data_IF_903089648406
#
_entry.id   IF_903089648406
#
_cell.length_a   1.000
_cell.length_b   1.000
_cell.length_c   1.000
_cell.angle_alpha   90.00
_cell.angle_beta   90.00
_cell.angle_gamma   90.00
#
_symmetry.space_group_name_H-M   'P 1'
#
loop_
_entity.id
_entity.type
_entity.pdbx_description
1 polymer ?
#
# COMPACT_ATOMS: atom_id res chain seq x y z
N UNK A 1 58.85 -50.87 -7.66
CA UNK A 1 58.55 -49.99 -6.10
C UNK A 1 57.38 -49.16 -6.24
N UNK A 2 56.74 -49.33 -5.28
CA UNK A 2 55.22 -48.86 -4.89
C UNK A 2 55.65 -47.25 -5.15
N UNK A 3 54.10 -46.54 -4.97
CA UNK A 3 52.58 -46.87 -4.65
C UNK A 3 52.01 -45.54 -5.44
N UNK A 4 50.83 -45.82 -6.33
CA UNK A 4 50.14 -44.91 -6.66
C UNK A 4 48.75 -45.23 -7.63
N UNK A 5 48.09 -46.33 -7.02
CA UNK A 5 47.14 -46.42 -7.65
C UNK A 5 46.21 -47.16 -6.21
N UNK A 6 46.32 -46.84 -5.41
CA UNK A 6 45.23 -47.32 -4.00
C UNK A 6 44.95 -46.37 -3.71
N UNK A 7 45.32 -44.74 -3.82
CA UNK A 7 44.23 -43.96 -3.01
C UNK A 7 43.19 -43.35 -4.73
N UNK A 8 43.01 -43.58 -5.39
CA UNK A 8 41.88 -43.13 -6.11
C UNK A 8 41.21 -43.83 -6.16
N UNK A 9 40.48 -45.39 -5.95
CA UNK A 9 39.79 -45.70 -5.18
C UNK A 9 38.82 -46.07 -3.84
N UNK A 10 39.66 -45.56 -3.32
CA UNK A 10 39.21 -45.36 -1.53
C UNK A 10 38.32 -44.14 -1.64
N UNK A 11 38.56 -42.95 -2.38
CA UNK A 11 37.68 -41.70 -2.51
C UNK A 11 36.33 -41.89 -3.18
N UNK A 12 36.67 -43.16 -4.47
CA UNK A 12 35.13 -43.02 -4.94
C UNK A 12 34.06 -44.14 -4.15
N UNK A 13 34.35 -44.82 -3.55
CA UNK A 13 34.06 -45.39 -2.47
C UNK A 13 32.79 -45.01 -1.28
N UNK A 14 33.62 -44.01 -0.81
CA UNK A 14 33.35 -42.86 0.11
C UNK A 14 32.32 -42.01 -0.51
N UNK A 15 32.70 -41.68 -1.47
CA UNK A 15 31.18 -40.65 -2.04
C UNK A 15 30.07 -40.70 -2.77
N UNK A 16 30.10 -42.23 -2.81
CA UNK A 16 28.70 -43.06 -3.31
C UNK A 16 28.11 -43.47 -2.23
N UNK A 17 29.02 -44.03 -1.16
CA UNK A 17 27.76 -44.19 0.46
C UNK A 17 27.10 -43.17 1.06
N UNK A 18 27.84 -41.92 0.84
CA UNK A 18 28.04 -40.74 1.58
C UNK A 18 26.20 -40.33 0.66
N UNK A 19 27.09 -40.00 -0.39
CA UNK A 19 24.95 -40.28 -1.48
C UNK A 19 23.94 -40.54 -1.61
N UNK A 20 24.02 -42.35 -1.34
CA UNK A 20 22.92 -42.91 -0.60
C UNK A 20 22.28 -43.16 0.48
N UNK A 21 23.26 -42.97 1.86
CA UNK A 21 22.58 -42.13 2.88
C UNK A 21 21.77 -41.21 3.24
N UNK A 22 22.47 -40.27 2.37
CA UNK A 22 21.55 -39.08 2.12
C UNK A 22 20.17 -38.99 1.19
N UNK A 23 20.35 -39.60 0.39
CA UNK A 23 18.80 -39.94 -0.78
C UNK A 23 18.24 -40.60 0.53
N UNK A 24 18.69 -41.88 1.30
CA UNK A 24 17.80 -42.91 2.12
C UNK A 24 16.59 -41.60 2.93
N UNK A 25 17.51 -40.80 3.47
CA UNK A 25 17.23 -39.53 4.71
C UNK A 25 15.88 -38.56 4.05
N UNK A 26 16.50 -38.06 2.74
CA UNK A 26 15.57 -37.56 2.18
C UNK A 26 14.35 -38.09 1.80
N UNK A 27 14.01 -39.24 1.34
CA UNK A 27 12.88 -39.48 0.93
C UNK A 27 12.19 -40.17 1.67
N UNK A 28 12.43 -40.43 3.55
CA UNK A 28 11.32 -40.50 4.88
C UNK A 28 11.39 -39.33 5.32
N UNK A 29 11.39 -38.25 4.82
CA UNK A 29 11.22 -36.60 5.40
C UNK A 29 9.86 -35.72 4.11
N UNK A 30 9.89 -36.78 3.39
CA UNK A 30 9.05 -36.34 2.32
C UNK A 30 7.16 -36.38 2.71
N UNK A 31 6.83 -35.35 2.71
CA UNK A 31 5.30 -35.25 3.24
C UNK A 31 4.32 -36.23 2.05
N UNK A 32 3.33 -36.63 2.30
CA UNK A 32 2.71 -37.76 1.97
C UNK A 32 2.15 -36.84 0.16
N UNK A 33 2.73 -37.44 -0.90
CA UNK A 33 1.86 -36.80 -1.98
C UNK A 33 0.03 -36.55 -2.11
N UNK A 34 0.00 -35.75 -2.49
CA UNK A 34 -1.50 -35.46 -2.30
C UNK A 34 -2.12 -36.01 -3.73
N UNK A 35 -3.49 -36.60 -2.94
CA UNK A 35 -3.98 -37.31 -4.43
C UNK A 35 -4.42 -36.85 -5.65
N UNK A 36 -3.94 -38.15 -6.61
CA UNK A 36 -3.93 -37.44 -8.08
C UNK A 36 -5.01 -37.17 -8.51
N UNK A 37 -5.37 -35.65 -8.66
CA UNK A 37 -6.71 -34.95 -9.42
C UNK A 37 -6.52 -35.17 -11.49
N UNK A 38 -7.57 -36.26 -11.01
CA UNK A 38 -7.75 -36.99 -12.44
C UNK A 38 -8.74 -35.62 -13.17
N UNK A 39 -7.64 -34.99 -14.23
CA UNK A 39 -7.99 -34.50 -14.82
C UNK A 39 -9.22 -34.89 -16.14
N UNK A 40 -10.58 -34.81 -15.86
CA UNK A 40 -11.28 -35.17 -16.91
C UNK A 40 -10.74 -34.15 -17.41
N UNK A 41 -10.74 -34.29 -18.89
CA UNK A 41 -10.55 -33.68 -20.32
C UNK A 41 -11.77 -33.05 -20.62
N UNK A 42 -12.82 -32.39 -20.17
CA UNK A 42 -13.67 -31.78 -20.51
C UNK A 42 -13.51 -31.00 -21.97
N UNK A 43 -14.17 -31.20 -23.26
CA UNK A 43 -13.87 -30.97 -24.80
C UNK A 43 -14.20 -29.33 -24.48
N UNK A 44 -13.14 -28.25 -24.27
CA UNK A 44 -13.65 -26.98 -24.30
C UNK A 44 -13.85 -26.43 -25.95
N UNK A 45 -15.53 -26.33 -26.47
CA UNK A 45 -15.96 -25.88 -27.27
C UNK A 45 -15.45 -24.11 -27.49
N UNK A 46 -14.67 -24.03 -28.03
CA UNK A 46 -14.48 -22.25 -28.47
C UNK A 46 -16.23 -21.69 -28.70
N UNK A 47 -16.68 -21.62 -27.86
CA UNK A 47 -17.81 -20.44 -28.21
C UNK A 47 -17.32 -19.00 -28.69
N UNK A 48 -17.66 -18.53 -29.95
CA UNK A 48 -17.58 -17.65 -31.22
C UNK A 48 -17.95 -16.35 -30.15
N UNK A 49 -17.58 -15.56 -29.37
CA UNK A 49 -17.93 -14.52 -29.15
C UNK A 49 -18.85 -13.42 -29.69
N UNK A 50 -19.61 -13.96 -30.01
CA UNK A 50 -20.76 -12.89 -30.26
C UNK A 50 -21.11 -11.47 -29.86
N UNK A 51 -20.85 -10.59 -29.70
CA UNK A 51 -20.33 -9.09 -29.50
C UNK A 51 -21.63 -8.15 -29.34
N UNK A 52 -22.82 -9.03 -28.40
CA UNK A 52 -24.37 -8.16 -28.24
C UNK A 52 -24.44 -9.24 -27.15
N UNK A 53 -25.18 -8.70 -25.59
CA UNK A 53 -25.87 -9.30 -25.10
C UNK A 53 -25.20 -9.16 -23.61
N UNK A 54 -25.44 -8.38 -22.95
CA UNK A 54 -24.72 -8.31 -21.65
C UNK A 54 -26.01 -8.34 -20.88
N UNK A 55 -25.76 -8.96 -19.25
CA UNK A 55 -26.71 -9.80 -18.33
C UNK A 55 -27.72 -9.30 -18.08
N UNK A 56 -29.33 -8.81 -18.40
CA UNK A 56 -30.28 -8.08 -17.85
C UNK A 56 -30.39 -8.22 -16.36
N UNK A 57 -29.39 -8.91 -15.43
CA UNK A 57 -29.92 -8.78 -14.13
C UNK A 57 -28.84 -7.99 -13.77
N UNK A 58 -27.98 -7.24 -14.34
CA UNK A 58 -27.14 -5.87 -13.76
C UNK A 58 -28.07 -4.69 -14.59
N UNK A 59 -28.79 -4.76 -15.03
CA UNK A 59 -29.50 -3.53 -15.53
C UNK A 59 -30.77 -3.03 -14.84
N UNK A 60 -31.13 -3.89 -13.54
CA UNK A 60 -32.12 -3.33 -12.69
C UNK A 60 -31.92 -2.29 -11.76
N UNK A 61 -30.98 -1.87 -11.05
CA UNK A 61 -30.35 -0.80 -10.27
C UNK A 61 -29.80 0.54 -10.56
N UNK A 62 -30.54 0.95 -11.41
CA UNK A 62 -30.39 2.76 -12.07
C UNK A 62 -31.60 3.23 -11.01
N UNK A 63 -31.79 3.40 -9.95
CA UNK A 63 -31.96 4.55 -9.11
C UNK A 63 -31.05 5.48 -9.82
N UNK A 64 -31.66 6.83 -10.05
CA UNK A 64 -30.63 8.01 -10.54
C UNK A 64 -30.10 8.79 -9.58
N UNK A 65 -29.42 8.14 -8.79
CA UNK A 65 -28.30 8.69 -7.72
C UNK A 65 -26.88 9.14 -8.98
N UNK A 66 -26.65 10.32 -8.56
CA UNK A 66 -25.41 11.21 -9.28
C UNK A 66 -24.38 11.29 -8.19
N UNK A 67 -24.86 10.92 -7.11
CA UNK A 67 -23.60 10.59 -5.41
C UNK A 67 -22.91 9.12 -5.95
N UNK A 68 -21.68 9.12 -5.47
CA UNK A 68 -21.12 7.82 -5.39
C UNK A 68 -21.00 6.77 -4.22
N UNK A 69 -21.06 5.74 -3.41
CA UNK A 69 -20.79 5.15 -2.67
C UNK A 69 -20.64 5.53 -1.37
N UNK A 70 -21.01 5.89 -0.45
CA UNK A 70 -20.28 6.27 1.23
C UNK A 70 -19.56 5.14 1.66
N UNK A 71 -18.83 5.59 2.55
CA UNK A 71 -18.02 4.44 3.71
C UNK A 71 -18.61 4.36 3.92
N UNK A 72 -18.27 3.92 5.55
CA UNK A 72 -18.91 2.82 6.55
C UNK A 72 -18.05 3.06 7.60
N UNK A 73 -17.85 3.09 9.09
CA UNK A 73 -16.73 3.37 9.85
C UNK A 73 -16.95 2.71 11.27
N UNK A 74 -16.67 2.27 12.30
CA UNK A 74 -17.04 1.51 12.93
C UNK A 74 -15.68 1.56 13.89
N UNK A 75 -15.62 1.79 15.14
CA UNK A 75 -14.66 1.54 16.33
C UNK A 75 -15.18 0.39 17.02
N UNK A 76 -14.50 -0.65 17.04
CA UNK A 76 -14.92 -2.00 17.24
C UNK A 76 -14.21 -1.52 19.36
N UNK A 77 -14.56 -1.68 20.56
CA UNK A 77 -14.20 -1.18 21.82
C UNK A 77 -13.13 -2.58 21.70
N UNK A 78 -12.16 -2.04 22.68
CA UNK A 78 -11.06 -3.73 22.45
C UNK A 78 -11.10 -4.11 23.72
N UNK A 79 -10.84 -5.50 24.17
CA UNK A 79 -11.40 -6.41 24.88
C UNK A 79 -9.80 -6.13 25.87
N UNK A 80 -8.24 -5.66 25.55
CA UNK A 80 -7.55 -5.22 26.30
C UNK A 80 -7.71 -4.10 26.80
N UNK A 81 -7.54 -3.74 28.44
CA UNK A 81 -7.92 -2.89 28.88
C UNK A 81 -6.18 -1.36 28.43
N UNK A 82 -5.54 -2.09 28.16
CA UNK A 82 -4.01 -1.75 27.44
C UNK A 82 -4.34 -0.76 26.24
N UNK A 83 -5.61 -1.18 25.95
CA UNK A 83 -5.63 -0.38 24.28
C UNK A 83 -6.76 0.53 24.70
N UNK A 84 -7.58 0.74 25.60
CA UNK A 84 -8.96 1.16 25.56
C UNK A 84 -8.38 2.94 25.69
N UNK A 85 -7.57 3.24 25.78
CA UNK A 85 -6.69 4.87 25.81
C UNK A 85 -6.85 5.09 24.56
N UNK A 86 -6.53 4.30 23.20
CA UNK A 86 -6.28 4.13 21.77
C UNK A 86 -7.88 4.31 20.86
N UNK A 87 -8.77 3.23 22.08
CA UNK A 87 -10.09 3.04 21.24
C UNK A 87 -10.65 4.53 21.58
N UNK A 88 -10.27 5.37 22.63
CA UNK A 88 -11.10 6.57 22.95
C UNK A 88 -11.15 7.67 22.10
N UNK A 89 -9.33 7.95 22.23
CA UNK A 89 -9.03 8.83 21.44
C UNK A 89 -9.32 8.68 19.92
N UNK A 90 -9.36 7.07 19.53
CA UNK A 90 -9.78 7.27 17.69
C UNK A 90 -11.21 7.56 18.05
N UNK A 91 -12.61 7.07 18.67
CA UNK A 91 -13.84 6.97 18.38
C UNK A 91 -14.23 8.59 18.60
N UNK A 92 -13.62 8.91 19.81
CA UNK A 92 -14.39 10.40 20.46
C UNK A 92 -13.79 11.51 19.32
N UNK A 93 -12.34 11.00 18.89
CA UNK A 93 -11.52 11.82 17.97
C UNK A 93 -12.70 11.73 16.47
N UNK A 94 -13.35 10.83 16.00
CA UNK A 94 -13.25 10.29 14.52
C UNK A 94 -12.20 9.96 13.83
N UNK A 95 -11.71 9.58 14.35
CA UNK A 95 -10.40 9.57 13.31
C UNK A 95 -10.94 8.88 12.17
N UNK A 96 -10.81 8.23 11.75
CA UNK A 96 -11.33 7.40 10.18
C UNK A 96 -11.82 8.45 9.50
N UNK A 97 -12.88 9.17 9.69
CA UNK A 97 -13.74 9.80 9.09
C UNK A 97 -13.23 11.40 8.72
N UNK A 98 -12.20 11.49 9.93
CA UNK A 98 -11.72 13.09 9.95
C UNK A 98 -10.18 13.00 8.92
N UNK A 99 -9.83 11.94 8.61
CA UNK A 99 -8.55 11.47 7.91
C UNK A 99 -8.73 12.05 6.71
N UNK A 100 -8.40 13.61 5.97
CA UNK A 100 -8.72 14.36 5.32
C UNK A 100 -8.51 13.45 3.74
N UNK A 101 -7.87 12.71 3.25
CA UNK A 101 -7.88 11.96 1.63
C UNK A 101 -9.10 10.75 2.21
N UNK A 102 -9.20 10.35 3.21
CA UNK A 102 -10.38 9.52 2.97
C UNK A 102 -11.74 9.97 2.92
N UNK A 103 -11.80 11.32 3.58
CA UNK A 103 -13.42 11.95 3.70
C UNK A 103 -13.21 12.47 2.20
N UNK A 104 -12.07 12.82 1.33
CA UNK A 104 -12.20 13.43 0.17
C UNK A 104 -12.43 12.07 -0.89
N UNK A 105 -12.66 11.03 -0.67
CA UNK A 105 -12.52 9.88 -1.85
C UNK A 105 -14.38 8.99 -1.19
N UNK A 106 -14.67 9.83 0.31
CA UNK A 106 -15.92 9.41 0.34
C UNK A 106 -17.23 9.30 -0.29
N UNK A 107 -17.77 8.51 -0.90
CA UNK A 107 -18.95 8.79 -1.90
C UNK A 107 -18.27 9.45 -3.01
N UNK A 108 -17.02 9.42 -3.47
CA UNK A 108 -16.68 10.01 -4.91
C UNK A 108 -16.64 8.71 -5.78
N UNK A 109 -16.34 7.58 -5.69
CA UNK A 109 -16.83 6.27 -6.84
C UNK A 109 -18.11 5.51 -6.62
N UNK A 110 -18.38 5.07 -7.80
CA UNK A 110 -19.41 4.54 -7.96
C UNK A 110 -19.10 2.82 -7.41
N UNK A 111 -18.94 2.00 -6.54
CA UNK A 111 -18.56 1.44 -6.22
C UNK A 111 -19.83 0.40 -5.68
N UNK A 112 -19.36 -1.27 -6.30
CA UNK A 112 -20.92 -2.20 -6.04
C UNK A 112 -21.25 -2.56 -4.47
N UNK A 113 -20.23 -1.99 -3.45
CA UNK A 113 -20.87 -2.13 -2.35
C UNK A 113 -19.70 -1.09 -1.18
N UNK A 114 -19.96 -0.59 -0.08
CA UNK A 114 -19.60 0.12 0.63
C UNK A 114 -18.22 -0.35 1.00
N UNK A 115 -17.12 0.64 1.36
CA UNK A 115 -16.22 -0.04 2.09
C UNK A 115 -16.63 0.31 3.31
N UNK A 116 -15.79 -0.25 4.39
CA UNK A 116 -16.25 -0.18 5.75
C UNK A 116 -14.68 -0.41 6.79
N UNK A 117 -14.46 1.04 7.28
CA UNK A 117 -13.54 1.37 7.71
C UNK A 117 -13.34 1.06 9.47
N UNK A 118 -12.49 0.47 9.54
CA UNK A 118 -12.58 -0.71 11.17
C UNK A 118 -11.52 0.18 11.69
N UNK A 119 -11.21 0.03 13.24
CA UNK A 119 -10.83 -0.33 14.24
C UNK A 119 -10.97 -1.01 15.02
N UNK A 120 -10.06 -2.29 15.18
CA UNK A 120 -9.97 -2.85 16.32
C UNK A 120 -9.23 -3.44 16.82
N UNK A 121 -9.33 -4.40 18.14
CA UNK A 121 -8.02 -5.36 18.43
C UNK A 121 -7.84 -6.92 17.54
N UNK A 122 -6.45 -6.44 17.12
CA UNK A 122 -6.06 -8.04 16.33
C UNK A 122 -5.27 -8.86 16.66
N UNK A 123 -4.74 -8.48 18.33
CA UNK A 123 -3.15 -9.25 18.91
C UNK A 123 -2.37 -9.47 18.48
N UNK A 124 -2.27 -8.31 17.38
CA UNK A 124 -0.86 -8.00 16.68
C UNK A 124 -0.87 -6.88 16.33
N UNK A 125 0.09 -6.06 15.81
CA UNK A 125 0.33 -4.92 14.61
C UNK A 125 -0.02 -5.48 13.61
N UNK A 126 -0.81 -4.53 12.78
CA UNK A 126 -1.59 -4.92 11.36
C UNK A 126 -2.36 -4.02 10.99
N UNK A 127 -2.35 -4.08 9.83
CA UNK A 127 -3.83 -3.35 8.71
C UNK A 127 -4.12 -4.12 7.39
N UNK A 128 -5.41 -4.28 7.22
CA UNK A 128 -5.21 -5.05 6.09
C UNK A 128 -6.94 -4.66 5.24
N UNK A 129 -6.76 -5.17 4.47
CA UNK A 129 -8.16 -5.18 3.47
C UNK A 129 -8.79 -6.96 3.40
N UNK A 130 -10.08 -6.64 4.13
CA UNK A 130 -10.57 -7.94 4.11
C UNK A 130 -11.78 -8.17 2.97
N UNK A 131 -11.17 -8.89 2.02
CA UNK A 131 -12.23 -8.88 0.74
C UNK A 131 -13.81 -9.50 0.73
N UNK A 132 -13.83 -10.22 1.94
CA UNK A 132 -14.89 -11.01 2.38
C UNK A 132 -16.51 -10.11 3.01
N UNK A 133 -16.04 -8.98 3.64
CA UNK A 133 -16.40 -8.19 4.28
C UNK A 133 -16.54 -6.90 3.32
N UNK A 134 -15.61 -6.61 2.60
CA UNK A 134 -15.08 -5.15 2.27
C UNK A 134 -14.78 -3.91 3.23
N UNK A 135 -14.31 -4.41 4.41
CA UNK A 135 -13.44 -4.12 5.33
C UNK A 135 -12.25 -3.60 5.32
N UNK A 136 -11.81 -2.26 5.79
CA UNK A 136 -10.30 -1.52 5.76
C UNK A 136 -10.07 -1.63 7.62
N UNK A 137 -9.17 -2.83 8.01
CA UNK A 137 -9.27 -3.14 9.39
C UNK A 137 -7.99 -2.37 9.59
N UNK A 138 -7.69 -1.39 10.46
CA UNK A 138 -6.77 -0.86 11.36
C UNK A 138 -6.70 -1.33 12.50
N UNK A 139 -5.46 -2.19 12.95
CA UNK A 139 -5.91 -2.86 14.33
C UNK A 139 -5.03 -1.49 15.11
N UNK A 140 -5.92 -1.72 16.74
CA UNK A 140 -5.26 -0.77 17.77
C UNK A 140 -3.94 -0.46 17.74
N UNK A 141 -3.60 -2.02 17.69
CA UNK A 141 -1.69 -2.14 18.21
C UNK A 141 -0.72 -1.72 17.11
N UNK A 142 -0.97 -1.31 15.94
CA UNK A 142 -0.44 -0.64 14.81
C UNK A 142 0.12 0.88 15.60
N UNK A 143 -1.54 1.57 15.74
CA UNK A 143 -1.30 2.93 16.52
C UNK A 143 -0.44 2.34 18.09
N UNK A 144 -0.69 1.83 18.56
CA UNK A 144 0.43 2.00 20.00
C UNK A 144 1.70 1.82 19.26
N UNK A 145 2.18 1.25 18.61
CA UNK A 145 3.33 0.42 17.77
C UNK A 145 4.22 2.10 17.36
N UNK A 146 3.09 2.67 16.39
CA UNK A 146 3.55 4.17 15.98
C UNK A 146 3.68 5.20 16.99
N UNK A 147 2.64 5.03 17.80
CA UNK A 147 3.15 6.01 18.67
C UNK A 147 4.03 5.45 19.58
N UNK A 148 4.72 4.55 19.94
CA UNK A 148 5.67 3.80 20.68
C UNK A 148 6.68 4.42 19.89
N UNK A 149 6.84 4.36 18.91
CA UNK A 149 8.40 4.52 17.52
C UNK A 149 8.07 6.22 17.89
N UNK A 150 7.60 7.33 17.24
CA UNK A 150 7.68 8.25 17.80
C UNK A 150 8.07 9.12 18.90
N UNK A 151 7.47 8.59 20.00
CA UNK A 151 8.11 8.80 21.14
C UNK A 151 9.52 8.33 21.63
N UNK A 152 9.86 7.19 20.83
CA UNK A 152 11.02 6.66 21.31
C UNK A 152 12.46 7.87 20.25
N UNK A 153 11.53 8.20 18.60
CA UNK A 153 12.29 9.05 18.10
C UNK A 153 12.54 10.36 18.47
N UNK A 154 11.55 10.94 18.86
CA UNK A 154 11.67 12.34 19.68
C UNK A 154 12.60 12.01 21.00
N UNK A 155 12.23 11.39 21.97
CA UNK A 155 13.55 11.08 22.99
C UNK A 155 14.72 11.21 22.63
N UNK A 156 14.88 10.16 21.73
CA UNK A 156 16.56 10.20 20.77
C UNK A 156 17.29 11.14 20.07
N UNK A 157 16.16 12.62 19.94
CA UNK A 157 16.97 13.22 19.28
C UNK A 157 16.22 15.01 19.83
N UNK A 158 16.33 15.87 18.72
CA UNK A 158 15.96 17.56 19.06
C UNK A 158 14.39 17.78 18.47
N UNK A 159 13.70 16.21 18.54
CA UNK A 159 12.02 16.84 17.79
C UNK A 159 11.09 17.35 17.95
N UNK A 160 10.67 18.33 16.97
CA UNK A 160 9.59 19.25 17.72
C UNK A 160 8.59 18.66 18.80
N UNK A 161 7.82 19.21 19.54
CA UNK A 161 7.15 18.49 20.95
C UNK A 161 5.52 17.47 19.62
N UNK A 162 4.90 18.61 18.67
CA UNK A 162 4.33 18.30 17.80
C UNK A 162 4.86 16.76 16.38
N UNK A 163 5.99 16.43 16.66
CA UNK A 163 6.59 15.44 16.23
C UNK A 163 5.59 13.80 16.31
N UNK A 164 5.62 13.65 17.58
CA UNK A 164 4.66 12.77 17.83
C UNK A 164 3.45 12.05 17.04
N UNK A 165 2.67 13.23 17.46
CA UNK A 165 1.47 13.24 16.46
C UNK A 165 1.68 13.28 14.73
N UNK A 166 2.12 13.44 14.61
CA UNK A 166 2.24 14.33 12.78
C UNK A 166 3.03 12.81 12.40
N UNK A 167 4.17 12.21 12.76
CA UNK A 167 4.46 10.68 12.55
C UNK A 167 3.31 9.60 12.28
N UNK A 168 2.73 9.33 13.55
CA UNK A 168 1.35 8.79 13.61
C UNK A 168 0.55 8.48 13.05
N UNK A 169 0.11 10.05 12.44
CA UNK A 169 -1.20 10.30 11.24
C UNK A 169 -0.74 10.02 9.91
N UNK A 170 0.60 10.51 9.43
CA UNK A 170 1.53 10.60 8.78
C UNK A 170 1.20 9.03 7.92
N UNK A 171 2.06 8.56 9.26
CA UNK A 171 2.08 6.51 8.52
C UNK A 171 0.24 6.25 8.61
N UNK A 172 -0.48 6.54 9.35
CA UNK A 172 -1.78 6.36 9.10
C UNK A 172 -2.18 6.28 8.21
N UNK A 173 -2.33 7.47 7.83
CA UNK A 173 -2.83 8.04 6.38
C UNK A 173 -2.44 7.60 5.30
N UNK A 174 -1.15 7.02 5.39
CA UNK A 174 -0.43 5.80 4.13
C UNK A 174 -1.52 4.47 4.08
N UNK A 175 -1.01 3.82 5.36
CA UNK A 175 -0.94 2.50 5.22
C UNK A 175 -3.25 2.59 5.29
N UNK A 176 -3.68 3.32 5.39
CA UNK A 176 -5.00 3.26 5.15
C UNK A 176 -5.36 3.50 4.19
N UNK A 177 -4.85 4.29 3.28
CA UNK A 177 -4.97 4.66 1.58
C UNK A 177 -4.46 3.45 0.86
N UNK A 178 -2.89 2.86 1.58
CA UNK A 178 -2.57 1.47 0.74
C UNK A 178 -3.88 0.32 0.85
N UNK A 179 -4.31 -0.19 2.40
CA UNK A 179 -5.40 -0.97 2.25
C UNK A 179 -6.74 -0.60 1.43
N UNK A 180 -7.34 0.46 1.68
CA UNK A 180 -7.88 1.20 0.60
C UNK A 180 -7.74 0.97 -0.86
N UNK A 181 -6.86 0.87 -1.28
CA UNK A 181 -6.43 0.96 -2.78
C UNK A 181 -6.54 -0.81 -3.29
N UNK A 182 -6.15 -1.87 -2.33
CA UNK A 182 -6.76 -3.12 -2.22
C UNK A 182 -7.79 -3.00 -2.63
N UNK A 183 -9.32 -2.71 -1.63
CA UNK A 183 -10.26 -2.39 -1.78
C UNK A 183 -10.73 -2.10 -3.02
N UNK A 184 -10.39 -0.56 -3.98
CA UNK A 184 -10.56 -0.44 -4.63
C UNK A 184 -10.37 -1.21 -5.89
N UNK A 185 -9.17 -1.96 -6.04
CA UNK A 185 -8.60 -2.48 -7.15
C UNK A 185 -9.70 -4.28 -6.91
N UNK A 186 -10.54 -4.24 -5.90
CA UNK A 186 -11.08 -5.81 -5.79
C UNK A 186 -12.42 -5.16 -6.26
N UNK A 187 -13.07 -4.29 -5.83
CA UNK A 187 -14.35 -3.41 -5.84
C UNK A 187 -15.18 -3.29 -7.22
N UNK A 188 -13.85 -2.68 -7.79
CA UNK A 188 -13.45 -1.96 -8.91
C UNK A 188 -13.30 -2.73 -10.37
N UNK A 189 -12.97 -3.89 -9.98
CA UNK A 189 -12.66 -5.10 -11.07
C UNK A 189 -11.22 -3.89 -11.68
N UNK A 190 -10.19 -3.55 -11.18
CA UNK A 190 -9.26 -2.79 -11.90
C UNK A 190 -7.86 -3.94 -12.47
N UNK A 191 -7.17 -3.58 -12.95
CA UNK A 191 -6.15 -4.73 -13.81
C UNK A 191 -5.04 -4.36 -12.93
N UNK A 192 -4.45 -5.41 -12.14
CA UNK A 192 -3.18 -5.21 -12.32
C UNK A 192 -2.07 -6.14 -13.06
N UNK A 193 -0.62 -5.35 -13.45
CA UNK A 193 0.25 -6.49 -14.17
C UNK A 193 1.49 -6.33 -13.61
N UNK A 194 1.62 -5.77 -12.46
CA UNK A 194 3.12 -6.61 -11.56
C UNK A 194 2.67 -6.88 -9.79
N UNK A 195 3.54 -6.59 -8.97
CA UNK A 195 2.89 -6.34 -7.58
C UNK A 195 1.83 -5.35 -7.10
N UNK A 196 1.03 -6.28 -6.59
CA UNK A 196 -0.15 -5.26 -6.34
C UNK A 196 0.31 -4.35 -5.40
N UNK A 197 0.95 -4.94 -4.10
CA UNK A 197 1.62 -3.83 -3.26
C UNK A 197 2.10 -3.06 -3.17
N UNK A 198 3.08 -3.10 -4.72
CA UNK A 198 3.81 -2.13 -5.30
C UNK A 198 2.79 -0.57 -6.32
N UNK A 199 1.41 -1.35 -6.40
CA UNK A 199 0.38 -0.39 -7.07
C UNK A 199 -0.27 0.23 -6.19
N UNK A 200 -0.62 -0.37 -4.79
CA UNK A 200 -1.37 0.35 -3.53
C UNK A 200 -0.57 1.22 -3.16
N UNK A 201 0.85 0.99 -3.57
CA UNK A 201 2.05 2.20 -2.59
C UNK A 201 1.70 3.34 -3.58
N UNK A 202 1.96 2.87 -4.70
CA UNK A 202 1.89 4.25 -5.60
C UNK A 202 0.42 4.92 -5.62
N UNK A 203 -0.47 4.48 -5.56
CA UNK A 203 -2.37 4.90 -5.32
C UNK A 203 -2.02 5.99 -3.62
N UNK A 204 -1.21 5.27 -3.05
CA UNK A 204 -1.47 5.88 -1.25
C UNK A 204 -0.77 7.28 -1.49
N UNK A 205 0.72 7.39 -2.26
CA UNK A 205 1.36 8.50 -2.34
C UNK A 205 0.14 9.38 -3.09
N UNK A 206 0.07 9.09 -4.36
CA UNK A 206 -1.18 9.93 -5.33
C UNK A 206 -1.85 10.39 -4.92
N UNK A 207 -2.68 9.40 -3.45
CA UNK A 207 -4.17 9.86 -2.96
C UNK A 207 -3.76 11.02 -2.19
N UNK A 208 -2.34 10.79 -0.85
CA UNK A 208 -1.96 11.69 -0.17
C UNK A 208 -1.36 12.97 -0.58
N UNK A 209 -0.94 12.68 -1.99
CA UNK A 209 -0.78 14.51 -2.77
C UNK A 209 -1.75 14.94 -3.38
N UNK A 210 -2.76 14.46 -4.16
CA UNK A 210 -3.64 15.21 -5.00
C UNK A 210 -4.97 15.35 -3.86
N UNK A 211 -5.25 14.55 -2.53
CA UNK A 211 -6.67 14.80 -1.57
C UNK A 211 -5.97 15.49 -0.30
N UNK A 212 -4.41 16.11 -0.08
CA UNK A 212 -3.75 16.48 0.95
C UNK A 212 -4.96 17.85 1.03
N UNK A 213 -5.32 18.56 2.45
CA UNK A 213 -5.92 19.49 3.31
C UNK A 213 -4.77 20.72 2.22
N UNK A 214 -6.49 21.54 2.25
CA UNK A 214 -5.37 22.82 1.69
C UNK A 214 -5.33 23.52 2.67
N UNK A 215 -5.14 23.60 3.75
CA UNK A 215 -4.50 24.28 4.96
C UNK A 215 -3.19 23.32 5.45
N UNK A 216 -2.79 22.50 4.94
CA UNK A 216 -1.43 22.05 4.93
C UNK A 216 -0.56 21.89 3.75
N UNK A 217 0.29 22.84 3.83
CA UNK A 217 1.47 23.04 2.48
C UNK A 217 1.68 21.46 1.69
N UNK A 218 2.71 21.72 0.75
CA UNK A 218 3.38 21.22 -0.30
C UNK A 218 4.63 20.27 0.39
N UNK A 219 5.28 21.13 0.75
CA UNK A 219 6.20 20.92 1.96
C UNK A 219 5.67 19.62 3.45
N UNK A 220 4.38 20.20 4.01
CA UNK A 220 4.19 19.08 5.00
C UNK A 220 3.67 17.78 4.68
N UNK A 221 3.05 17.96 3.41
CA UNK A 221 2.59 16.22 2.56
C UNK A 221 3.69 15.68 2.25
N UNK A 222 4.86 16.47 1.54
CA UNK A 222 5.83 15.82 1.69
C UNK A 222 6.51 15.17 2.29
N UNK A 223 7.00 15.68 3.45
CA UNK A 223 7.56 15.16 5.05
C UNK A 223 6.45 14.37 5.43
N UNK A 224 5.23 14.14 5.33
CA UNK A 224 4.20 13.14 5.77
C UNK A 224 4.85 12.01 4.94
N UNK A 225 4.47 11.78 3.81
CA UNK A 225 5.10 10.95 2.88
C UNK A 225 6.73 10.64 3.02
N UNK A 226 7.31 11.47 3.47
CA UNK A 226 8.80 10.76 3.65
C UNK A 226 8.73 9.68 5.32
N UNK A 227 8.39 10.24 5.98
CA UNK A 227 7.79 9.92 7.28
C UNK A 227 6.64 8.59 7.35
N UNK A 228 6.46 8.40 6.10
CA UNK A 228 5.71 7.00 6.25
C UNK A 228 6.93 5.92 5.25
N UNK A 229 7.80 6.77 4.47
CA UNK A 229 8.58 5.50 3.68
C UNK A 229 9.72 5.17 4.85
N UNK A 230 10.03 6.50 5.72
CA UNK A 230 11.38 5.62 6.80
C UNK A 230 10.73 4.71 7.49
N UNK A 231 9.08 4.68 7.77
CA UNK A 231 9.01 3.05 8.68
C UNK A 231 9.54 1.83 7.54
N UNK A 232 9.43 1.74 6.09
CA UNK A 232 9.88 0.63 5.59
C UNK A 232 11.15 0.28 5.73
N UNK A 233 11.97 1.71 5.69
CA UNK A 233 13.24 0.89 6.24
C UNK A 233 13.74 0.73 8.13
N UNK A 234 12.74 0.70 8.73
CA UNK A 234 12.89 0.85 10.25
C UNK A 234 12.56 -0.82 10.49
N UNK A 235 11.48 -1.31 9.27
CA UNK A 235 11.21 -2.57 9.41
C UNK A 235 12.38 -3.34 8.47
N UNK A 236 13.06 -2.54 8.12
CA UNK A 236 13.82 -3.71 6.83
C UNK A 236 14.92 -3.86 7.71
N UNK A 237 15.61 -5.79 7.30
CA UNK A 237 16.10 -6.03 8.34
C UNK A 237 18.16 -6.19 7.86
N UNK A 238 17.89 -5.63 6.42
CA UNK A 238 19.12 -5.66 5.62
C UNK A 238 19.28 -6.98 5.53
N UNK A 239 18.95 -8.37 6.01
CA UNK A 239 19.76 -9.62 5.89
C UNK A 239 18.55 -10.57 5.58
N UNK A 240 18.17 -10.73 4.09
CA UNK A 240 17.00 -11.54 3.64
C UNK A 240 17.40 -12.98 3.84
N UNK A 241 16.78 -14.13 4.41
CA UNK A 241 16.52 -15.47 3.56
C UNK A 241 15.62 -15.09 2.19
N UNK A 242 15.53 -16.62 1.47
CA UNK A 242 15.06 -16.55 0.34
C UNK A 242 13.14 -16.49 0.66
N UNK A 243 12.70 -16.67 1.56
CA UNK A 243 10.95 -16.31 1.88
C UNK A 243 11.00 -14.67 1.39
N UNK A 244 11.92 -13.82 2.25
CA UNK A 244 11.90 -12.44 1.93
C UNK A 244 11.71 -12.18 0.57
N UNK A 245 12.75 -12.62 -0.57
CA UNK A 245 12.38 -12.63 -2.26
C UNK A 245 11.10 -12.87 -2.67
N UNK A 246 10.32 -13.92 -1.96
CA UNK A 246 9.15 -14.38 -2.83
C UNK A 246 7.89 -14.17 -2.05
N UNK A 247 7.92 -12.88 -0.76
CA UNK A 247 6.71 -12.60 -0.70
C UNK A 247 5.92 -11.16 -1.37
N UNK A 248 4.89 -11.40 -1.27
CA UNK A 248 3.96 -10.09 -2.19
C UNK A 248 4.40 -8.95 -2.29
N UNK A 249 5.08 -8.10 -0.76
CA UNK A 249 5.35 -7.22 -0.81
C UNK A 249 6.83 -7.09 -1.14
N UNK A 250 7.32 -5.86 -1.67
CA UNK A 250 9.00 -5.74 -2.43
C UNK A 250 9.44 -5.34 -0.94
N UNK A 251 10.50 -5.77 -1.34
CA UNK A 251 11.57 -5.34 -0.05
C UNK A 251 11.56 -3.83 0.60
N UNK A 252 11.82 -3.65 2.32
CA UNK A 252 11.69 -2.48 2.67
C UNK A 252 11.66 -1.41 2.29
N UNK A 253 13.69 -1.67 1.84
CA UNK A 253 14.61 -0.74 0.88
C UNK A 253 13.92 -0.59 -0.34
N UNK A 254 13.30 -1.22 -0.90
CA UNK A 254 12.83 -1.18 -2.09
C UNK A 254 11.50 -0.34 -2.37
N UNK A 255 10.56 -0.82 -1.39
CA UNK A 255 9.22 0.28 -1.16
C UNK A 255 9.84 1.74 -0.68
N UNK A 256 11.00 1.86 -0.02
CA UNK A 256 11.64 2.98 0.53
C UNK A 256 11.85 4.09 -0.57
N UNK A 257 12.72 3.53 -1.70
CA UNK A 257 13.17 4.29 -2.85
C UNK A 257 11.96 4.44 -3.74
N UNK A 258 11.12 3.25 -4.03
CA UNK A 258 10.26 3.59 -5.23
C UNK A 258 9.34 4.80 -4.41
N UNK A 259 8.83 4.81 -2.75
CA UNK A 259 8.38 6.30 -2.40
C UNK A 259 8.58 7.34 -2.89
N UNK A 260 10.31 7.46 -2.09
CA UNK A 260 11.15 8.84 -2.50
C UNK A 260 11.17 9.25 -4.29
N UNK A 261 11.23 7.94 -4.88
CA UNK A 261 11.42 8.46 -6.07
C UNK A 261 10.01 9.27 -6.92
N UNK A 262 8.83 9.00 -6.10
CA UNK A 262 7.38 9.23 -6.32
C UNK A 262 6.96 10.75 -6.17
N UNK A 263 7.65 10.58 -4.96
CA UNK A 263 7.42 12.14 -4.35
C UNK A 263 8.28 13.18 -4.92
N UNK A 264 9.75 12.63 -4.88
CA UNK A 264 10.70 13.81 -5.85
C UNK A 264 9.99 14.08 -6.86
N UNK A 265 9.80 12.85 -7.57
CA UNK A 265 9.79 13.00 -9.73
C UNK A 265 8.33 14.25 -9.59
N UNK A 266 7.67 14.41 -8.41
CA UNK A 266 6.44 15.12 -8.61
C UNK A 266 6.64 16.58 -9.28
N UNK A 267 7.78 17.29 -8.46
CA UNK A 267 8.56 18.73 -8.16
C UNK A 267 10.14 18.47 -7.95
N UNK A 268 10.84 18.06 -8.93
CA UNK A 268 12.47 18.29 -8.74
C UNK A 268 13.03 19.61 -8.21
N UNK A 269 12.78 20.21 -8.54
CA UNK A 269 12.88 21.90 -8.11
C UNK A 269 12.64 22.39 -6.67
N UNK A 270 11.30 21.46 -6.31
CA UNK A 270 11.16 22.09 -5.04
C UNK A 270 11.43 21.04 -3.72
N UNK A 271 11.43 19.70 -4.21
CA UNK A 271 12.05 18.41 -3.75
C UNK A 271 13.43 18.24 -3.80
N UNK A 272 14.28 18.88 -4.07
CA UNK A 272 15.70 19.02 -4.79
C UNK A 272 16.32 18.03 -3.16
N UNK A 273 15.75 18.84 -2.31
CA UNK A 273 16.58 18.06 -0.51
C UNK A 273 16.34 16.47 -0.47
N UNK A 274 15.47 15.73 -1.04
CA UNK A 274 15.32 14.24 -0.96
C UNK A 274 16.38 14.13 -1.78
N UNK A 275 17.20 14.48 -2.53
CA UNK A 275 18.58 14.15 -3.14
C UNK A 275 19.35 14.79 -2.16
N UNK A 276 19.63 15.66 -1.76
CA UNK A 276 21.10 16.32 -1.11
C UNK A 276 21.12 15.47 0.55
N UNK A 277 19.77 15.53 1.27
CA UNK A 277 19.97 14.63 2.29
C UNK A 277 20.55 13.13 2.15
N UNK A 278 20.25 12.85 1.17
CA UNK A 278 21.09 11.59 0.91
C UNK A 278 19.46 10.64 0.86
N UNK A 279 18.59 10.71 0.88
CA UNK A 279 17.37 9.66 0.69
C UNK A 279 17.17 9.12 -0.74
N UNK A 280 17.46 10.04 -1.44
CA UNK A 280 17.43 9.30 -2.89
C UNK A 280 18.28 9.58 -3.89
N UNK A 281 19.16 8.50 -3.96
CA UNK A 281 20.91 8.68 -5.37
C UNK A 281 20.32 8.68 -5.90
N UNK A 282 21.29 10.35 -6.51
CA UNK A 282 21.01 11.17 -7.79
C UNK A 282 20.94 10.38 -8.58
N UNK A 283 21.31 8.72 -9.33
CA UNK A 283 21.16 8.22 -10.75
C UNK A 283 20.06 7.36 -10.85
N UNK A 284 18.83 7.16 -9.73
CA UNK A 284 17.61 6.81 -9.09
C UNK A 284 16.97 8.12 -9.70
N UNK A 285 17.01 9.56 -8.73
CA UNK A 285 16.32 10.38 -9.30
C UNK A 285 16.03 10.86 -10.74
N UNK A 286 17.18 10.62 -11.67
CA UNK A 286 17.09 10.80 -13.07
C UNK A 286 15.64 10.47 -13.59
N UNK A 287 14.98 9.30 -13.43
CA UNK A 287 14.05 8.51 -13.66
C UNK A 287 12.68 9.12 -13.27
N UNK A 288 12.48 9.61 -11.84
CA UNK A 288 11.70 9.53 -10.83
C UNK A 288 10.46 10.85 -11.72
N UNK A 289 10.80 11.62 -12.24
CA UNK A 289 9.57 12.84 -13.02
C UNK A 289 8.82 11.80 -13.85
N UNK A 290 9.37 10.99 -14.94
CA UNK A 290 8.72 10.16 -15.98
C UNK A 290 7.75 9.25 -14.92
N UNK A 291 8.29 8.44 -13.92
CA UNK A 291 7.90 7.80 -13.49
C UNK A 291 6.76 7.82 -12.43
N UNK A 292 6.93 9.08 -11.60
CA UNK A 292 5.40 9.57 -10.89
C UNK A 292 4.71 10.19 -11.63
N UNK A 293 4.70 10.55 -12.90
CA UNK A 293 4.10 11.54 -13.97
C UNK A 293 3.45 10.07 -14.83
N UNK A 294 4.27 8.91 -14.99
CA UNK A 294 3.07 7.76 -15.26
C UNK A 294 2.24 7.04 -14.37
N UNK A 295 2.69 7.14 -12.97
CA UNK A 295 2.19 6.54 -11.97
C UNK A 295 0.04 7.22 -11.65
N UNK A 296 0.42 8.50 -11.66
CA UNK A 296 -0.48 9.77 -11.65
C UNK A 296 -1.55 9.17 -13.04
N UNK A 297 -0.85 9.50 -14.28
CA UNK A 297 -1.89 8.75 -15.38
C UNK A 297 -2.53 7.95 -15.33
N UNK A 298 -1.61 6.66 -14.92
CA UNK A 298 -2.45 5.25 -14.97
C UNK A 298 -3.52 5.06 -14.30
N UNK A 299 -2.89 5.51 -12.79
CA UNK A 299 -3.92 5.69 -11.88
C UNK A 299 -5.58 6.62 -11.90
N UNK A 300 -5.20 7.46 -12.58
CA UNK A 300 -6.13 8.21 -12.78
C UNK A 300 -7.50 7.60 -13.72
N UNK A 301 -6.33 6.99 -15.12
CA UNK A 301 -7.42 6.53 -16.22
C UNK A 301 -8.20 5.10 -15.61
N UNK A 302 -7.59 4.58 -14.31
CA UNK A 302 -7.95 3.47 -13.65
C UNK A 302 -9.83 3.98 -13.31
N UNK A 303 -9.24 5.04 -12.30
CA UNK A 303 -10.39 5.70 -11.52
C UNK A 303 -11.59 6.50 -12.15
N UNK A 304 -11.00 7.33 -13.09
CA UNK A 304 -12.25 8.02 -13.88
C UNK A 304 -13.05 7.51 -13.82
N UNK A 305 -13.73 6.23 -14.94
CA UNK A 305 -14.78 5.97 -15.15
C UNK A 305 -15.36 5.12 -14.24
N UNK A 306 -14.85 5.12 -13.03
CA UNK A 306 -15.98 5.11 -11.76
C UNK A 306 -15.83 6.44 -10.74
N UNK A 307 -15.93 7.31 -11.34
CA UNK A 307 -16.10 8.47 -10.66
C UNK A 307 -17.69 8.81 -10.71
N UNK A 308 -18.38 9.21 -9.31
CA UNK A 308 -19.68 9.33 -9.38
C UNK A 308 -19.98 10.39 -10.80
N UNK A 309 -21.36 10.88 -11.15
CA UNK A 309 -21.72 11.62 -12.19
C UNK A 309 -21.51 12.74 -11.71
N UNK A 310 -21.51 13.11 -10.51
CA UNK A 310 -21.47 14.33 -10.08
C UNK A 310 -20.05 14.91 -10.18
N UNK A 311 -19.24 14.13 -9.79
CA UNK A 311 -17.66 14.55 -9.97
C UNK A 311 -17.20 14.42 -11.30
N UNK A 312 -17.49 13.62 -12.30
CA UNK A 312 -17.10 12.94 -13.57
C UNK A 312 -16.15 14.24 -14.41
N UNK A 313 -14.72 14.03 -14.75
CA UNK A 313 -14.24 15.08 -15.34
C UNK A 313 -13.31 13.65 -16.31
N UNK A 314 -12.97 14.76 -17.09
CA UNK A 314 -11.76 14.11 -18.17
C UNK A 314 -10.66 13.96 -17.22
N UNK A 315 -9.90 13.13 -17.82
CA UNK A 315 -7.98 13.43 -17.18
C UNK A 315 -7.54 14.21 -17.49
N UNK A 316 -7.58 15.05 -18.40
CA UNK A 316 -7.01 16.63 -18.66
C UNK A 316 -7.55 17.44 -17.58
N UNK A 317 -8.95 17.33 -17.11
CA UNK A 317 -9.62 18.11 -16.72
C UNK A 317 -9.12 17.60 -14.68
N UNK A 318 -9.12 16.81 -14.33
CA UNK A 318 -8.28 16.47 -13.35
C UNK A 318 -7.19 16.84 -13.02
N UNK A 319 -6.31 16.37 -13.61
CA UNK A 319 -4.71 16.63 -13.67
C UNK A 319 -4.91 18.70 -13.16
N UNK A 320 -5.62 19.49 -14.06
CA UNK A 320 -5.46 20.88 -14.04
C UNK A 320 -6.64 21.02 -12.61
N UNK A 321 -7.04 20.44 -12.57
CA UNK A 321 -7.63 20.35 -10.82
C UNK A 321 -6.70 19.99 -9.66
N UNK A 322 -6.52 19.44 -9.35
CA UNK A 322 -5.58 18.75 -8.67
C UNK A 322 -3.93 20.04 -9.08
N UNK A 323 -3.60 20.49 -9.99
CA UNK A 323 -2.48 21.68 -10.36
C UNK A 323 -3.10 23.02 -9.48
N UNK A 324 -4.23 23.49 -9.84
CA UNK A 324 -4.94 24.50 -9.34
C UNK A 324 -4.69 24.57 -7.58
N UNK A 325 -5.47 23.48 -6.86
CA UNK A 325 -5.56 22.92 -5.37
C UNK A 325 -4.02 22.97 -5.39
N UNK A 326 -2.81 22.36 -6.01
CA UNK A 326 -1.70 22.63 -5.27
C UNK A 326 -1.28 23.77 -5.54
N UNK A 327 -1.60 25.20 -6.40
CA UNK A 327 -1.76 26.33 -6.28
C UNK A 327 -2.07 27.19 -5.13
N UNK A 328 -3.14 27.19 -4.82
CA UNK A 328 -3.94 27.30 -3.85
C UNK A 328 -3.31 26.77 -2.55
N UNK A 329 -3.00 25.83 -2.67
CA UNK A 329 -2.02 25.50 -1.00
C UNK A 329 -0.63 26.21 -1.06
N UNK A 330 -0.61 26.27 -2.14
CA UNK A 330 1.24 27.54 -2.15
C UNK A 330 0.88 28.68 -1.77
N UNK A 331 -0.43 29.31 -1.77
CA UNK A 331 -1.02 30.61 -1.52
C UNK A 331 -1.49 31.01 -0.15
N UNK A 332 -1.98 29.67 0.41
CA UNK A 332 -2.25 30.09 1.66
C UNK A 332 -1.55 29.81 2.48
N UNK A 333 0.16 29.40 2.66
CA UNK A 333 0.61 29.40 2.84
C UNK A 333 1.82 30.93 3.32
N UNK A 334 1.65 31.19 2.00
CA UNK A 334 3.15 32.87 1.54
C UNK A 334 1.67 33.75 2.21
N UNK A 335 0.26 33.52 2.81
CA UNK A 335 -0.34 34.87 3.11
C UNK A 335 -0.78 34.76 4.84
N UNK A 336 0.77 35.52 5.32
CA UNK A 336 0.51 35.80 6.87
C UNK A 336 -0.67 36.17 7.71
N UNK A 337 -1.29 37.02 6.53
CA UNK A 337 -2.77 37.45 7.27
C UNK A 337 -3.91 36.87 6.89
N UNK A 338 -4.29 35.96 8.42
CA UNK A 338 -5.61 35.65 8.40
C UNK A 338 -6.62 37.22 8.72
N UNK A 339 -7.84 37.50 7.83
CA UNK A 339 -8.65 38.41 8.39
C UNK A 339 -9.66 37.75 9.45
#
# INVERSE_FOLDING_TARGET
MRPKYIGILTAAIVGVLAGALGHATWDRMRPAPAPAVVTARVPVTVASFDRAGGNPALQRASAKTEAGTNFTYEYVPPKSEALQPIYQAASEGNFLQKLHEIKAIDGLFMLPASIKFVTAECKSPDAFYAPATNEVVLCYETIQVLTKQAEAMKAAGTLEEEFPHQYVLANLRFILLHETGHALIRLLDLPTTGREEDAVDQLAVMLMQKFASVDESPRQVTENLRMAAHWFLQRAQGQYNLDAYADEHALGEQRYFNLQCLIYGRDPGKYLYIVTDGDLPAGRAERCPEEAQRVDHAWLRLLLPHVAPKFQMTEEKALRFFDQRERERRKNVESPYVR
#
